data_IF_037697755866
#
_entry.id   IF_037697755866
#
_cell.length_a   1.000
_cell.length_b   1.000
_cell.length_c   1.000
_cell.angle_alpha   90.00
_cell.angle_beta   90.00
_cell.angle_gamma   90.00
#
_symmetry.space_group_name_H-M   'P 1'
#
loop_
_entity.id
_entity.type
_entity.pdbx_description
1 polymer ?
#
# COMPACT_ATOMS: atom_id res chain seq x y z
N UNK A 1 -21.67 -5.75 32.60
CA UNK A 1 -20.74 -4.55 32.50
C UNK A 1 -19.56 -4.90 32.61
N UNK A 2 -19.27 -5.46 34.47
CA UNK A 2 -17.52 -6.07 35.06
C UNK A 2 -16.79 -6.35 33.93
N UNK A 3 -17.26 -7.50 32.53
CA UNK A 3 -16.61 -8.27 31.87
C UNK A 3 -15.94 -7.33 30.58
N UNK A 4 -16.41 -6.01 30.17
CA UNK A 4 -16.74 -5.26 29.57
C UNK A 4 -14.91 -4.43 29.79
N UNK A 5 -15.74 -3.79 31.03
CA UNK A 5 -14.37 -3.68 31.67
C UNK A 5 -13.32 -4.20 31.97
N UNK A 6 -13.23 -5.14 32.51
CA UNK A 6 -12.16 -6.13 33.20
C UNK A 6 -11.72 -6.37 31.39
N UNK A 7 -11.90 -6.51 30.19
CA UNK A 7 -11.65 -6.94 29.36
C UNK A 7 -10.93 -5.79 28.38
N UNK A 8 -11.78 -4.82 28.46
CA UNK A 8 -10.95 -3.76 27.27
C UNK A 8 -10.50 -2.57 27.81
N UNK A 9 -10.85 -2.07 29.28
CA UNK A 9 -10.81 -0.90 29.72
C UNK A 9 -9.42 -0.69 31.17
N UNK A 10 -9.44 -1.80 31.79
CA UNK A 10 -8.28 -1.92 32.82
C UNK A 10 -6.81 -1.66 32.54
N UNK A 11 -6.06 -0.84 32.94
CA UNK A 11 -4.89 -1.23 32.75
C UNK A 11 -4.25 -2.26 32.72
N UNK A 12 -4.28 -3.19 33.23
CA UNK A 12 -4.15 -4.61 32.99
C UNK A 12 -4.89 -5.58 32.27
N UNK A 13 -5.82 -5.11 31.09
CA UNK A 13 -7.08 -5.55 30.61
C UNK A 13 -6.27 -6.69 28.98
N UNK A 14 -6.59 -7.69 28.92
CA UNK A 14 -6.00 -8.21 28.08
C UNK A 14 -6.19 -7.74 26.81
N UNK A 15 -7.25 -6.97 26.54
CA UNK A 15 -7.40 -6.23 25.38
C UNK A 15 -7.54 -4.74 25.72
N UNK A 16 -6.75 -4.71 26.41
CA UNK A 16 -6.65 -2.86 26.81
C UNK A 16 -6.71 -2.14 25.46
N UNK A 17 -7.68 -1.53 25.49
CA UNK A 17 -8.26 -0.20 24.56
C UNK A 17 -7.18 0.97 24.61
N UNK A 18 -6.78 1.35 23.70
CA UNK A 18 -5.77 2.09 23.69
C UNK A 18 -6.72 4.02 24.17
N UNK A 19 -6.78 4.06 25.37
CA UNK A 19 -7.50 5.28 26.15
C UNK A 19 -6.08 5.92 26.53
N UNK A 20 -6.75 7.56 27.02
CA UNK A 20 -5.98 8.60 27.41
C UNK A 20 -6.00 7.81 29.11
N UNK A 21 -4.89 8.21 30.03
CA UNK A 21 -5.01 7.49 31.16
C UNK A 21 -6.34 8.53 32.16
N UNK A 22 -6.49 9.65 31.40
CA UNK A 22 -7.68 10.35 32.00
C UNK A 22 -8.96 10.13 31.55
N UNK A 23 -9.12 10.03 30.37
CA UNK A 23 -10.12 9.43 30.17
C UNK A 23 -10.87 7.84 30.51
N UNK A 24 -9.69 7.27 31.06
CA UNK A 24 -9.64 5.74 31.99
C UNK A 24 -10.11 5.91 33.43
N UNK A 25 -9.13 6.90 33.75
CA UNK A 25 -9.88 7.22 35.45
C UNK A 25 -10.79 7.57 34.94
N UNK A 26 -11.66 8.68 34.88
CA UNK A 26 -13.20 9.13 34.41
C UNK A 26 -14.09 8.04 34.44
N UNK A 27 -13.92 7.31 33.23
CA UNK A 27 -14.51 5.93 32.75
C UNK A 27 -14.73 5.43 34.66
N UNK A 28 -13.54 5.06 35.06
CA UNK A 28 -13.66 3.85 35.62
C UNK A 28 -14.36 4.37 37.01
N UNK A 29 -14.30 5.82 37.17
CA UNK A 29 -14.68 6.26 38.33
C UNK A 29 -16.57 6.43 38.30
N UNK A 30 -16.64 7.11 36.91
CA UNK A 30 -18.30 7.04 36.40
C UNK A 30 -18.93 5.28 36.66
N UNK A 31 -18.14 4.23 36.52
CA UNK A 31 -18.59 2.91 36.30
C UNK A 31 -18.91 2.58 38.04
N UNK A 32 -17.87 2.86 38.71
CA UNK A 32 -18.15 2.55 40.12
C UNK A 32 -19.69 3.21 41.04
N UNK A 33 -19.81 4.05 40.38
CA UNK A 33 -21.26 4.84 41.14
C UNK A 33 -22.60 4.39 40.14
N UNK A 34 -21.91 4.23 38.90
CA UNK A 34 -23.27 3.66 37.87
C UNK A 34 -23.01 2.29 36.73
N UNK A 35 -23.83 1.56 36.71
CA UNK A 35 -23.77 0.35 36.07
C UNK A 35 -24.49 0.50 34.84
N UNK A 36 -24.97 2.21 34.30
CA UNK A 36 -25.51 2.23 33.17
C UNK A 36 -24.56 2.18 31.76
N UNK A 37 -25.48 1.36 30.79
CA UNK A 37 -25.04 2.19 29.48
C UNK A 37 -24.32 3.00 28.84
N UNK A 38 -25.02 4.26 29.20
CA UNK A 38 -24.39 5.57 28.47
C UNK A 38 -23.61 6.25 29.21
N UNK A 39 -22.67 5.41 30.53
CA UNK A 39 -21.49 5.95 30.93
C UNK A 39 -20.62 5.45 30.23
N UNK A 40 -21.04 4.56 28.91
CA UNK A 40 -19.39 4.29 27.76
C UNK A 40 -19.52 5.10 26.69
N UNK A 41 -20.54 5.97 26.70
CA UNK A 41 -21.34 6.89 25.39
C UNK A 41 -19.53 7.52 24.62
N UNK A 42 -19.03 8.47 25.81
CA UNK A 42 -18.17 8.97 25.62
C UNK A 42 -16.93 8.64 24.75
N UNK A 43 -16.92 7.15 25.53
CA UNK A 43 -15.51 6.38 25.51
C UNK A 43 -15.67 5.65 24.03
N UNK A 44 -17.42 5.45 23.95
CA UNK A 44 -17.50 4.91 22.35
C UNK A 44 -17.55 6.31 21.50
N UNK A 45 -18.06 7.05 21.47
CA UNK A 45 -17.69 8.55 20.41
C UNK A 45 -16.29 8.51 20.54
N UNK A 46 -15.47 8.50 20.87
CA UNK A 46 -14.31 8.98 21.06
C UNK A 46 -13.64 7.78 20.13
N UNK A 47 -13.58 6.40 20.21
CA UNK A 47 -13.48 5.39 19.71
C UNK A 47 -13.86 5.10 18.26
N UNK A 48 -15.11 5.70 18.05
CA UNK A 48 -16.00 5.40 16.72
C UNK A 48 -15.25 6.31 15.88
N UNK A 49 -14.91 7.95 16.76
CA UNK A 49 -14.19 9.19 15.74
C UNK A 49 -12.69 8.33 15.39
N UNK A 50 -11.87 7.91 16.21
CA UNK A 50 -10.69 7.26 15.63
C UNK A 50 -10.60 6.62 14.44
N UNK A 51 -11.45 5.55 14.64
CA UNK A 51 -11.64 4.44 13.58
C UNK A 51 -12.14 5.25 12.46
N UNK A 52 -13.51 6.08 12.43
CA UNK A 52 -13.27 6.60 11.06
C UNK A 52 -12.62 7.16 10.39
N UNK A 53 -11.65 8.20 11.55
CA UNK A 53 -10.95 9.22 11.22
C UNK A 53 -9.03 8.83 10.59
N UNK A 54 -8.49 7.95 11.54
CA UNK A 54 -7.26 7.29 11.07
C UNK A 54 -7.36 5.82 10.85
N UNK A 55 -7.86 4.98 11.64
CA UNK A 55 -8.04 3.06 11.24
C UNK A 55 -8.83 3.37 9.51
N UNK A 56 -9.88 3.92 9.15
CA UNK A 56 -10.11 3.59 8.32
C UNK A 56 -9.87 3.99 6.40
N UNK A 57 -9.14 5.59 6.62
CA UNK A 57 -7.97 5.94 6.19
C UNK A 57 -7.25 5.07 5.44
N UNK A 58 -6.56 4.72 6.61
CA UNK A 58 -5.54 3.69 6.38
C UNK A 58 -5.78 2.64 6.21
N UNK A 59 -6.86 1.78 6.58
CA UNK A 59 -7.18 0.29 5.72
C UNK A 59 -7.30 0.75 4.66
N UNK A 60 -7.96 1.63 4.11
CA UNK A 60 -8.19 1.94 2.59
C UNK A 60 -7.02 1.85 1.87
N UNK A 61 -6.02 2.92 2.22
CA UNK A 61 -4.52 2.69 1.58
C UNK A 61 -3.88 1.46 1.85
N UNK A 62 -3.84 0.82 2.53
CA UNK A 62 -3.51 -0.28 2.64
C UNK A 62 -3.71 -1.29 1.69
N UNK A 63 -5.17 -1.48 1.82
CA UNK A 63 -6.68 -2.70 0.92
C UNK A 63 -6.50 -1.70 -0.44
N UNK A 64 -5.92 -0.65 -0.93
CA UNK A 64 -5.85 -0.29 -2.17
C UNK A 64 -4.59 -0.78 -2.76
N UNK A 65 -3.75 -0.66 -2.55
CA UNK A 65 -1.77 -1.10 -3.24
C UNK A 65 -1.82 -2.48 -3.16
N UNK A 66 -1.68 -2.37 -4.44
CA UNK A 66 -1.89 -3.79 -5.06
C UNK A 66 -0.32 -4.58 -5.25
N UNK A 67 0.69 -3.81 -5.11
CA UNK A 67 1.98 -4.28 -4.35
C UNK A 67 2.69 -4.43 -2.90
N UNK A 68 3.80 -4.83 -2.60
CA UNK A 68 4.62 -4.46 -1.71
C UNK A 68 5.77 -3.70 -2.10
N UNK A 69 6.50 -2.72 -0.94
CA UNK A 69 7.29 -1.66 -0.94
C UNK A 69 8.67 -2.68 -2.13
N UNK A 70 8.83 -3.76 -2.28
CA UNK A 70 9.93 -3.76 -2.79
C UNK A 70 10.26 -4.05 -4.06
N UNK A 71 8.63 -4.51 -4.84
CA UNK A 71 8.12 -4.37 -6.25
C UNK A 71 7.55 -2.89 -6.57
N UNK A 72 7.49 -2.10 -5.54
CA UNK A 72 7.34 -0.52 -6.21
C UNK A 72 8.58 0.12 -6.18
N UNK A 73 9.25 -0.18 -5.28
CA UNK A 73 11.03 0.28 -5.56
C UNK A 73 11.76 -0.24 -6.88
N UNK A 74 11.07 -1.72 -6.74
CA UNK A 74 12.02 -2.37 -8.61
C UNK A 74 11.31 -1.89 -9.62
N UNK A 75 10.33 -1.04 -9.45
CA UNK A 75 9.34 -0.57 -10.27
C UNK A 75 9.73 0.96 -10.79
N UNK A 76 10.02 1.34 -9.75
CA UNK A 76 10.88 2.96 -9.58
C UNK A 76 12.15 3.07 -10.18
N UNK A 77 12.67 1.78 -10.07
CA UNK A 77 14.01 1.65 -10.69
C UNK A 77 14.21 1.51 -12.13
N UNK A 78 13.25 0.23 -12.32
CA UNK A 78 13.11 0.15 -13.66
C UNK A 78 12.91 1.06 -14.43
N UNK A 79 11.49 1.83 -14.47
CA UNK A 79 10.93 3.07 -14.91
C UNK A 79 11.75 4.09 -15.02
N UNK A 80 13.05 4.46 -14.22
CA UNK A 80 14.13 5.52 -13.64
C UNK A 80 15.23 4.87 -15.25
N UNK A 81 15.27 3.57 -15.16
CA UNK A 81 16.41 2.89 -16.39
C UNK A 81 15.52 3.28 -17.49
N UNK A 82 14.04 3.30 -18.14
CA UNK A 82 13.64 3.07 -19.38
C UNK A 82 13.39 4.84 -19.62
N UNK A 83 13.21 5.85 -18.70
CA UNK A 83 13.34 7.50 -18.57
C UNK A 83 14.66 7.43 -19.50
N UNK A 84 15.76 7.04 -18.87
CA UNK A 84 16.72 7.25 -19.35
C UNK A 84 17.20 6.35 -20.97
N UNK A 85 16.78 5.32 -21.04
CA UNK A 85 16.86 4.73 -22.19
C UNK A 85 15.98 5.50 -23.40
N UNK A 86 15.03 6.27 -22.93
CA UNK A 86 13.85 7.04 -23.98
C UNK A 86 14.95 8.40 -24.07
N UNK A 87 15.37 8.95 -23.26
CA UNK A 87 15.99 10.32 -23.27
C UNK A 87 17.33 10.55 -23.13
N UNK A 88 18.20 9.64 -23.34
CA UNK A 88 19.60 9.30 -23.94
C UNK A 88 19.86 9.54 -25.44
N UNK A 89 19.07 8.19 -26.08
CA UNK A 89 18.65 8.61 -27.37
C UNK A 89 18.23 9.21 -28.17
N UNK A 90 17.38 10.10 -27.56
CA UNK A 90 16.96 11.35 -27.85
C UNK A 90 17.89 12.73 -28.37
N UNK A 91 18.55 12.54 -27.26
CA UNK A 91 19.69 13.54 -27.08
C UNK A 91 20.76 13.27 -28.10
N UNK A 92 21.59 11.87 -28.38
CA UNK A 92 22.28 11.39 -29.35
C UNK A 92 21.74 11.84 -30.53
N UNK A 93 20.18 11.53 -30.78
CA UNK A 93 19.82 11.94 -31.75
C UNK A 93 19.42 13.34 -32.09
N UNK A 94 19.54 14.34 -31.30
CA UNK A 94 19.29 15.62 -31.79
C UNK A 94 21.01 16.08 -31.91
N UNK A 95 21.81 15.85 -31.55
CA UNK A 95 23.66 15.90 -31.65
C UNK A 95 24.10 15.50 -33.07
N UNK A 96 23.27 13.99 -33.48
CA UNK A 96 23.69 14.05 -34.41
C UNK A 96 23.01 14.71 -36.50
N UNK A 97 22.97 14.28 -37.81
CA UNK A 97 22.52 14.55 -38.41
C UNK A 97 20.92 13.19 -39.14
N UNK A 98 21.16 12.50 -38.07
CA UNK A 98 19.60 11.88 -37.72
C UNK A 98 18.33 12.77 -37.97
N UNK A 99 17.40 12.49 -39.46
CA UNK A 99 16.40 12.98 -39.36
C UNK A 99 14.94 13.33 -38.03
N UNK A 100 15.08 14.55 -37.85
CA UNK A 100 14.07 14.36 -36.57
C UNK A 100 12.68 13.97 -36.08
N UNK A 101 12.14 12.90 -37.22
CA UNK A 101 10.83 12.10 -37.14
C UNK A 101 11.82 10.75 -36.11
N UNK A 102 12.80 10.91 -36.15
CA UNK A 102 13.53 9.58 -35.59
C UNK A 102 13.39 9.44 -34.16
N UNK A 103 13.64 10.73 -33.46
CA UNK A 103 13.20 10.84 -32.28
C UNK A 103 11.47 10.54 -32.01
N UNK A 104 10.64 10.60 -32.42
CA UNK A 104 9.06 10.25 -32.13
C UNK A 104 9.37 8.85 -32.25
N UNK A 105 9.56 8.14 -32.30
CA UNK A 105 10.19 6.11 -31.94
C UNK A 105 10.06 6.30 -30.20
N UNK A 106 10.64 7.27 -29.75
CA UNK A 106 11.07 7.58 -27.91
C UNK A 106 9.83 7.56 -27.53
N UNK A 107 9.22 8.07 -27.94
CA UNK A 107 7.44 8.45 -27.18
C UNK A 107 6.86 7.37 -26.34
N UNK A 108 6.56 6.12 -27.37
CA UNK A 108 5.85 4.63 -26.61
C UNK A 108 6.86 4.32 -25.42
N UNK A 109 7.88 4.28 -25.30
CA UNK A 109 8.80 4.19 -24.10
C UNK A 109 8.82 5.09 -23.15
N UNK A 110 9.19 6.15 -23.20
CA UNK A 110 8.66 7.61 -22.74
C UNK A 110 7.25 7.28 -21.96
N UNK A 111 6.17 6.92 -22.44
CA UNK A 111 4.83 7.03 -21.98
C UNK A 111 5.09 5.89 -20.99
N UNK A 112 5.07 4.85 -21.38
CA UNK A 112 5.44 3.72 -19.93
C UNK A 112 6.14 4.01 -19.32
N UNK A 113 7.23 4.34 -19.59
CA UNK A 113 7.99 4.72 -18.59
C UNK A 113 7.76 5.67 -17.15
N UNK A 114 7.29 6.58 -17.62
CA UNK A 114 6.31 7.79 -17.10
C UNK A 114 5.06 7.59 -16.23
N UNK A 115 4.34 6.36 -16.69
CA UNK A 115 2.83 5.62 -16.24
C UNK A 115 3.42 4.72 -15.59
N UNK A 116 4.68 4.21 -15.27
CA UNK A 116 5.21 3.31 -14.57
C UNK A 116 5.82 3.86 -13.44
N UNK A 117 6.15 4.92 -13.28
CA UNK A 117 7.00 5.83 -12.21
C UNK A 117 5.60 6.18 -11.16
N UNK A 118 4.56 7.18 -12.08
CA UNK A 118 3.61 7.78 -11.37
C UNK A 118 2.54 6.89 -10.70
N UNK A 119 2.37 5.30 -11.21
CA UNK A 119 1.68 4.70 -10.84
C UNK A 119 2.49 4.09 -9.63
N UNK A 120 3.57 3.53 -9.64
CA UNK A 120 4.38 3.33 -7.94
C UNK A 120 4.26 4.19 -7.04
N UNK A 121 4.35 5.58 -7.38
CA UNK A 121 4.42 6.69 -6.24
C UNK A 121 2.84 6.38 -5.67
N UNK A 122 1.71 5.55 -6.80
CA UNK A 122 0.60 5.47 -5.87
C UNK A 122 -0.04 4.21 -5.39
N UNK A 123 1.52 3.35 -5.19
CA UNK A 123 1.57 1.88 -4.52
C UNK A 123 0.50 1.06 -6.00
N UNK A 124 0.59 1.37 -6.47
CA UNK A 124 0.21 0.65 -7.77
C UNK A 124 1.04 0.15 -8.78
N UNK A 125 1.26 -1.11 -9.22
CA UNK A 125 2.02 -2.02 -9.88
C UNK A 125 1.56 -2.20 -11.37
N UNK A 126 1.65 -1.43 -12.48
CA UNK A 126 0.45 -1.60 -13.90
C UNK A 126 0.82 -2.92 -13.79
N UNK A 127 1.37 -3.65 -14.03
CA UNK A 127 1.68 -5.14 -14.20
C UNK A 127 0.58 -6.32 -13.87
N UNK A 128 0.25 -6.08 -12.32
CA UNK A 128 -0.29 -6.73 -11.69
C UNK A 128 -1.76 -6.39 -11.94
N UNK A 129 -2.04 -4.93 -11.68
CA UNK A 129 -3.19 -4.25 -12.49
C UNK A 129 -3.77 -4.89 -13.75
N UNK A 130 -3.15 -4.79 -14.92
CA UNK A 130 -3.55 -5.61 -16.07
C UNK A 130 -3.86 -7.27 -16.04
N UNK A 131 -3.36 -7.90 -15.32
CA UNK A 131 -3.35 -9.09 -14.76
C UNK A 131 -4.62 -9.65 -13.88
N UNK A 132 -5.10 -8.37 -13.01
CA UNK A 132 -6.20 -8.55 -12.49
C UNK A 132 -5.90 -9.13 -11.10
N UNK A 133 -4.32 -8.97 -10.55
CA UNK A 133 -3.85 -9.71 -9.27
C UNK A 133 -3.43 -8.60 -8.62
N UNK A 134 -3.48 -9.15 -6.99
CA UNK A 134 -2.73 -8.34 -6.33
C UNK A 134 -1.48 -9.56 -5.57
N UNK A 135 -0.56 -8.94 -5.07
CA UNK A 135 0.43 -9.59 -4.17
C UNK A 135 -0.46 -9.78 -2.68
N UNK A 136 0.24 -10.92 -2.60
CA UNK A 136 -0.63 -11.43 -1.20
C UNK A 136 0.14 -10.85 0.28
N UNK A 137 -1.01 -10.36 1.06
CA UNK A 137 -0.09 -9.60 2.13
C UNK A 137 1.47 -10.92 2.73
N UNK A 138 1.88 -9.88 3.41
CA UNK A 138 2.76 -10.82 4.57
C UNK A 138 1.86 -11.64 5.42
N UNK A 139 1.46 -11.38 6.22
CA UNK A 139 0.30 -12.60 7.05
C UNK A 139 -0.28 -12.87 6.27
N UNK A 140 -1.02 -12.95 5.58
CA UNK A 140 -1.75 -13.56 4.31
C UNK A 140 -0.79 -14.85 3.93
N UNK A 141 0.52 -14.96 3.69
CA UNK A 141 1.09 -15.84 3.51
C UNK A 141 1.22 -16.70 4.24
N UNK A 142 1.72 -16.69 5.51
CA UNK A 142 1.71 -17.57 6.65
C UNK A 142 0.59 -17.99 7.51
N UNK A 143 -0.82 -18.03 6.77
CA UNK A 143 -1.61 -18.19 7.62
C UNK A 143 -1.48 -20.03 7.32
N UNK A 144 -1.86 -20.29 6.19
CA UNK A 144 -1.60 -22.02 5.86
C UNK A 144 -0.53 -22.78 6.24
N UNK A 145 0.55 -22.21 6.93
CA UNK A 145 1.67 -22.64 7.61
C UNK A 145 1.58 -22.60 8.79
N UNK A 146 0.98 -21.26 9.47
CA UNK A 146 0.19 -21.35 11.10
C UNK A 146 -0.56 -22.10 11.81
N UNK A 147 -1.99 -22.39 10.62
CA UNK A 147 -2.55 -23.36 10.86
C UNK A 147 -2.54 -24.90 10.82
N UNK A 148 -1.13 -25.16 10.62
CA UNK A 148 -0.79 -26.44 10.43
C UNK A 148 -0.27 -26.38 12.12
N UNK A 149 0.24 -25.67 12.31
CA UNK A 149 1.45 -25.65 13.64
C UNK A 149 -0.01 -25.46 14.82
N UNK A 150 -0.90 -24.50 14.87
CA UNK A 150 -1.95 -24.06 16.05
C UNK A 150 -2.98 -25.14 16.07
N UNK A 151 -3.24 -25.78 15.15
CA UNK A 151 -4.43 -26.88 15.26
C UNK A 151 -3.63 -27.84 16.54
N UNK A 152 -2.37 -27.56 16.95
CA UNK A 152 -2.06 -28.32 18.19
C UNK A 152 -2.34 -27.05 19.30
N UNK A 153 -2.47 -25.84 19.46
CA UNK A 153 -2.29 -24.73 20.40
C UNK A 153 -3.65 -24.13 20.73
N UNK A 154 -4.67 -24.51 19.62
CA UNK A 154 -6.16 -23.58 20.32
C UNK A 154 -6.42 -23.60 21.05
N UNK A 155 -6.41 -22.68 21.84
CA UNK A 155 -6.70 -22.26 23.44
C UNK A 155 -8.28 -21.72 22.46
N UNK A 156 -9.46 -22.64 23.06
CA UNK A 156 -10.48 -22.29 22.79
C UNK A 156 -10.95 -21.14 23.74
N UNK A 157 -10.94 -19.83 23.54
CA UNK A 157 -11.16 -18.77 24.37
C UNK A 157 -11.79 -18.12 22.98
N UNK A 158 -13.69 -17.65 23.58
CA UNK A 158 -14.42 -17.24 22.51
C UNK A 158 -14.46 -15.82 22.13
N UNK A 159 -13.10 -15.46 22.58
CA UNK A 159 -12.61 -13.83 21.84
C UNK A 159 -11.12 -14.06 21.03
N UNK A 160 -10.44 -14.91 21.37
CA UNK A 160 -8.76 -15.21 20.48
C UNK A 160 -7.99 -14.70 21.86
N UNK A 161 -6.35 -15.02 21.43
CA UNK A 161 -5.14 -14.76 22.06
C UNK A 161 -5.33 -12.83 22.87
N UNK A 162 -4.83 -12.81 23.79
CA UNK A 162 -5.03 -11.52 24.26
C UNK A 162 -4.56 -10.21 23.57
N UNK A 163 -4.66 -9.03 23.91
CA UNK A 163 -3.59 -8.51 22.95
C UNK A 163 -2.42 -7.89 23.29
N UNK A 164 -1.35 -9.14 23.07
CA UNK A 164 0.10 -9.16 23.50
C UNK A 164 0.47 -8.35 22.30
N UNK A 165 1.77 -7.78 22.20
CA UNK A 165 2.65 -7.59 21.15
C UNK A 165 2.90 -8.80 20.96
N UNK A 166 2.47 -9.03 19.70
CA UNK A 166 2.16 -10.41 19.28
C UNK A 166 3.86 -9.98 18.29
N UNK A 167 4.99 -10.61 18.57
CA UNK A 167 6.17 -10.58 17.76
C UNK A 167 5.82 -11.47 17.08
N UNK A 168 5.44 -11.63 16.00
CA UNK A 168 4.72 -12.53 14.49
C UNK A 168 5.92 -12.84 14.09
N UNK A 169 6.14 -14.33 14.89
CA UNK A 169 6.96 -15.32 14.08
C UNK A 169 7.13 -14.91 12.13
N UNK A 170 5.92 -14.90 11.85
CA UNK A 170 6.03 -14.46 10.81
C UNK A 170 6.59 -12.86 10.14
N UNK A 171 6.81 -11.98 10.96
CA UNK A 171 7.23 -10.70 10.80
C UNK A 171 8.54 -10.83 11.02
N UNK A 172 9.76 -11.89 11.69
CA UNK A 172 10.76 -12.22 11.46
C UNK A 172 11.18 -13.14 10.29
N UNK A 173 10.37 -13.68 9.99
CA UNK A 173 10.47 -14.97 8.58
C UNK A 173 10.75 -13.97 7.28
N UNK A 174 9.56 -12.68 7.68
CA UNK A 174 9.26 -12.05 6.27
C UNK A 174 10.95 -11.27 6.48
N UNK A 175 11.19 -10.57 7.41
CA UNK A 175 12.20 -9.47 7.38
C UNK A 175 13.58 -10.31 7.01
N UNK A 176 13.71 -11.58 7.19
CA UNK A 176 15.07 -12.80 6.57
C UNK A 176 15.02 -12.74 5.27
N UNK A 177 13.72 -12.67 4.67
CA UNK A 177 13.98 -12.86 3.19
C UNK A 177 14.52 -11.50 2.62
N UNK A 178 15.19 -11.90 1.55
CA UNK A 178 16.26 -11.04 0.98
C UNK A 178 14.84 -10.57 -0.33
N UNK A 179 15.33 -8.86 -0.44
CA UNK A 179 14.65 -7.84 -1.63
C UNK A 179 14.14 -8.83 -2.63
N UNK A 180 14.49 -9.59 -3.48
CA UNK A 180 14.07 -10.21 -4.94
C UNK A 180 13.67 -11.27 -4.73
N UNK A 181 13.20 -11.71 -3.69
CA UNK A 181 12.41 -12.66 -3.33
C UNK A 181 10.89 -11.93 -2.87
N UNK A 182 10.72 -10.87 -2.49
CA UNK A 182 9.49 -10.05 -2.44
C UNK A 182 9.24 -9.41 -3.28
N UNK A 183 10.18 -8.94 -4.11
CA UNK A 183 9.69 -8.29 -5.58
C UNK A 183 8.45 -9.62 -6.42
N UNK A 184 8.95 -10.56 -6.22
CA UNK A 184 8.17 -11.58 -6.85
C UNK A 184 6.89 -12.88 -5.88
N UNK A 185 6.60 -12.17 -5.25
CA UNK A 185 5.83 -12.87 -4.12
C UNK A 185 4.55 -13.50 -4.99
N UNK A 186 4.12 -14.12 -4.49
CA UNK A 186 2.54 -15.21 -4.20
C UNK A 186 1.78 -14.34 -4.48
N UNK A 187 0.83 -14.18 -5.59
CA UNK A 187 -0.17 -13.61 -6.19
C UNK A 187 -1.63 -13.66 -5.64
N UNK A 188 -2.88 -13.39 -6.06
CA UNK A 188 -3.81 -13.73 -5.50
C UNK A 188 -4.58 -12.64 -6.82
N UNK A 189 -6.01 -13.39 -6.75
CA UNK A 189 -7.07 -12.59 -7.45
C UNK A 189 -7.65 -11.57 -6.57
N UNK A 190 -7.81 -10.13 -7.27
CA UNK A 190 -8.56 -8.83 -6.94
C UNK A 190 -10.65 -9.89 -6.84
N UNK A 191 -10.86 -10.00 -5.68
CA UNK A 191 -11.89 -10.36 -5.26
C UNK A 191 -13.41 -9.39 -5.71
N UNK A 192 -13.05 -8.16 -4.76
CA UNK A 192 -13.34 -6.66 -4.61
C UNK A 192 -13.69 -6.29 -6.00
N UNK A 193 -14.81 -6.13 -6.36
CA UNK A 193 -14.61 -5.49 -7.90
C UNK A 193 -15.16 -3.43 -7.40
N UNK A 194 -15.73 -3.42 -6.06
CA UNK A 194 -15.36 -1.52 -5.59
C UNK A 194 -13.50 -1.41 -6.00
N UNK A 195 -13.22 -2.31 -5.42
CA UNK A 195 -11.68 -2.07 -4.81
C UNK A 195 -11.17 -1.86 -6.58
N UNK A 196 -11.26 -2.83 -7.48
CA UNK A 196 -10.68 -2.96 -8.91
C UNK A 196 -11.14 -1.80 -9.81
N UNK A 197 -12.66 -1.35 -9.23
CA UNK A 197 -12.81 0.43 -10.07
C UNK A 197 -12.18 1.42 -9.22
N UNK A 198 -12.05 1.20 -8.20
CA UNK A 198 -11.02 2.34 -7.86
C UNK A 198 -9.63 2.41 -8.39
N UNK A 199 -9.41 1.14 -8.23
CA UNK A 199 -7.54 0.97 -9.14
C UNK A 199 -7.44 1.12 -10.29
N UNK A 200 -8.62 1.21 -11.10
CA UNK A 200 -8.97 1.60 -12.68
C UNK A 200 -8.98 3.15 -13.04
N UNK A 201 -9.81 3.98 -12.17
CA UNK A 201 -9.89 5.29 -12.12
C UNK A 201 -8.15 5.77 -11.87
N UNK A 202 -7.76 5.38 -10.87
CA UNK A 202 -6.40 5.94 -10.44
C UNK A 202 -5.73 5.71 -11.42
N UNK A 203 -5.36 4.35 -11.91
CA UNK A 203 -4.79 4.12 -13.66
C UNK A 203 -4.59 4.98 -14.97
N UNK A 204 -5.96 5.09 -14.95
CA UNK A 204 -6.40 6.32 -16.07
C UNK A 204 -6.05 7.45 -15.96
N UNK A 205 -6.30 7.85 -14.85
CA UNK A 205 -6.01 9.04 -14.77
C UNK A 205 -3.98 9.46 -14.63
N UNK A 206 -3.13 8.60 -13.86
CA UNK A 206 -2.13 8.64 -14.00
C UNK A 206 -1.45 8.51 -15.59
N UNK A 207 -1.94 7.17 -15.83
CA UNK A 207 -1.85 6.50 -17.73
C UNK A 207 -2.02 8.10 -18.19
N UNK A 208 -3.19 9.17 -18.27
CA UNK A 208 -3.36 9.82 -18.94
C UNK A 208 -2.52 11.36 -18.79
N UNK A 209 -1.76 11.68 -17.43
CA UNK A 209 -0.81 12.48 -16.99
C UNK A 209 0.63 12.06 -17.08
N UNK A 210 0.77 10.67 -17.52
CA UNK A 210 2.15 10.49 -18.04
C UNK A 210 2.36 10.48 -19.54
N UNK A 211 1.02 10.45 -19.95
CA UNK A 211 1.27 10.90 -21.82
C UNK A 211 0.80 12.75 -22.10
N UNK A 212 0.48 13.13 -21.24
CA UNK A 212 0.63 14.47 -21.10
C UNK A 212 2.11 15.16 -20.78
N UNK A 213 2.36 15.12 -19.78
CA UNK A 213 3.99 15.05 -20.15
C UNK A 213 5.03 14.95 -20.61
N UNK A 214 5.06 12.73 -21.28
CA UNK A 214 5.58 12.74 -22.10
C UNK A 214 5.60 13.84 -23.45
N UNK A 215 4.19 13.90 -23.88
CA UNK A 215 4.01 14.95 -24.97
C UNK A 215 4.62 16.33 -25.30
N UNK A 216 4.56 16.76 -23.63
CA UNK A 216 5.40 17.79 -23.41
C UNK A 216 6.83 17.42 -23.51
N UNK A 217 7.70 16.68 -23.02
CA UNK A 217 9.01 16.38 -22.84
C UNK A 217 9.18 16.17 -24.40
N UNK A 218 8.74 15.18 -25.03
CA UNK A 218 8.70 15.22 -26.90
C UNK A 218 8.63 16.44 -27.55
N UNK A 219 7.81 17.16 -27.54
CA UNK A 219 8.11 18.73 -27.98
C UNK A 219 8.63 19.47 -28.30
N UNK A 220 9.67 19.24 -26.88
CA UNK A 220 10.67 20.31 -26.41
C UNK A 220 11.80 19.12 -27.13
N UNK A 221 11.94 17.47 -27.11
CA UNK A 221 13.21 17.18 -27.94
C UNK A 221 13.36 17.50 -29.62
N UNK A 222 11.53 17.30 -29.86
CA UNK A 222 11.84 17.62 -31.30
C UNK A 222 12.00 19.22 -31.85
N UNK A 223 11.45 19.86 -30.95
CA UNK A 223 11.61 21.53 -31.32
C UNK A 223 13.26 21.61 -31.48
N UNK A 224 13.79 20.87 -30.83
CA UNK A 224 15.26 21.48 -31.05
C UNK A 224 15.78 20.83 -32.70
N UNK A 225 17.00 21.91 -33.29
CA UNK A 225 16.98 21.81 -34.47
C UNK A 225 18.66 20.77 -34.73
N UNK A 226 19.03 20.10 -35.63
CA UNK A 226 19.67 19.49 -35.92
C UNK A 226 21.68 19.78 -35.46
N UNK A 227 22.16 19.13 -34.72
CA UNK A 227 23.67 19.81 -34.18
C UNK A 227 24.59 19.62 -34.65
N UNK A 228 24.71 18.88 -35.77
CA UNK A 228 25.63 18.68 -37.21
C UNK A 228 27.13 18.56 -36.50
N UNK A 229 26.68 17.87 -34.98
CA UNK A 229 28.19 17.12 -34.73
C UNK A 229 28.72 15.92 -35.22
N UNK A 230 28.00 14.65 -35.53
CA UNK A 230 28.45 13.67 -36.30
C UNK A 230 26.93 12.84 -37.41
#
# INVERSE_FOLDING_TARGET
MDRVIATYIMSTARRQLHLTPTDRKRLLGSVSCSTSPATLKTVFSNIDYILRTASYPHFLHWAFANANCARLHALQLLSGLLIALSVLPALVLILSDAARPWRLFLFPPLVLALSLLLLARQRICLFLFLQGVRQVRPWEQFLDEEAVGEKNRLSITPFGPANAEYKDSWLQAYEQRGEWRKVFERTARVQEKALARVQRSVVLRNVGAATVLAVGVMGVLVSVPEGGFY
#
